data_IF_658525052714
#
_entry.id   IF_658525052714
#
_cell.length_a   1.000
_cell.length_b   1.000
_cell.length_c   1.000
_cell.angle_alpha   90.00
_cell.angle_beta   90.00
_cell.angle_gamma   90.00
#
_symmetry.space_group_name_H-M   'P 1'
#
loop_
_entity.id
_entity.type
_entity.pdbx_description
1 polymer ?
#
# COMPACT_ATOMS: atom_id res chain seq x y z
N UNK A 1 17.79 -37.92 4.93
CA UNK A 1 17.65 -36.47 5.07
C UNK A 1 19.35 -36.00 5.28
N UNK A 2 20.54 -35.51 4.28
CA UNK A 2 21.74 -35.28 4.53
C UNK A 2 21.22 -33.48 5.53
N UNK A 3 21.80 -33.63 6.61
CA UNK A 3 21.98 -32.64 7.51
C UNK A 3 22.89 -31.95 7.49
N UNK A 4 23.22 -30.89 8.18
CA UNK A 4 24.34 -29.83 8.52
C UNK A 4 23.73 -29.74 9.99
N UNK A 5 24.96 -29.06 10.65
CA UNK A 5 24.72 -28.16 11.52
C UNK A 5 25.73 -27.51 11.77
N UNK A 6 24.96 -25.81 12.59
CA UNK A 6 25.50 -24.86 12.69
C UNK A 6 25.71 -24.76 14.48
N UNK A 7 27.03 -24.51 14.90
CA UNK A 7 26.25 -23.59 16.32
C UNK A 7 25.77 -21.87 16.33
N UNK A 8 24.76 -22.26 16.55
CA UNK A 8 24.22 -20.28 16.98
C UNK A 8 24.56 -19.91 17.69
N UNK A 9 24.07 -18.14 18.09
CA UNK A 9 24.87 -17.83 19.75
C UNK A 9 24.68 -18.93 20.51
N UNK A 10 24.85 -18.12 21.32
CA UNK A 10 25.07 -18.78 23.28
C UNK A 10 23.84 -19.02 23.79
N UNK A 11 22.89 -18.34 22.95
CA UNK A 11 21.79 -18.33 23.59
C UNK A 11 20.74 -18.84 22.74
N UNK A 12 20.84 -20.03 21.32
CA UNK A 12 20.49 -20.63 20.64
C UNK A 12 20.83 -21.91 20.41
N UNK A 13 22.02 -22.27 21.17
CA UNK A 13 22.27 -23.98 20.82
C UNK A 13 22.70 -24.65 19.59
N UNK A 14 22.89 -25.42 19.84
CA UNK A 14 22.86 -26.19 18.65
C UNK A 14 21.72 -26.32 17.42
N UNK A 15 21.76 -25.73 16.04
CA UNK A 15 20.90 -25.37 14.98
C UNK A 15 21.01 -26.90 13.99
N UNK A 16 20.30 -27.83 13.74
CA UNK A 16 20.26 -28.63 12.70
C UNK A 16 19.38 -28.49 11.47
N UNK A 17 19.48 -28.30 9.91
CA UNK A 17 19.39 -27.74 9.21
C UNK A 17 18.87 -29.04 7.93
N UNK A 18 18.17 -29.02 7.14
CA UNK A 18 18.14 -29.76 5.55
C UNK A 18 18.96 -29.11 4.81
N UNK A 19 20.08 -30.11 4.35
CA UNK A 19 20.44 -29.58 2.64
C UNK A 19 19.07 -28.42 1.95
N UNK A 20 19.38 -27.01 1.93
CA UNK A 20 18.33 -26.52 0.68
C UNK A 20 19.28 -26.53 -0.99
N UNK A 21 18.44 -26.84 -1.55
CA UNK A 21 18.68 -27.10 -2.95
C UNK A 21 18.02 -25.85 -3.50
N UNK A 22 18.91 -25.15 -3.94
CA UNK A 22 18.41 -23.55 -4.83
C UNK A 22 18.71 -23.51 -6.31
N UNK A 23 18.19 -22.65 -7.15
CA UNK A 23 18.33 -22.54 -8.33
C UNK A 23 19.70 -21.87 -8.60
N UNK A 24 20.62 -22.31 -9.70
CA UNK A 24 21.73 -21.66 -10.48
C UNK A 24 21.41 -20.54 -10.47
N UNK A 25 20.25 -19.74 -11.20
CA UNK A 25 19.64 -18.16 -10.60
C UNK A 25 18.61 -18.23 -9.69
N UNK A 26 18.67 -17.38 -8.78
CA UNK A 26 18.01 -16.91 -8.11
C UNK A 26 16.66 -15.78 -8.27
N UNK A 27 15.71 -15.38 -8.90
CA UNK A 27 15.06 -14.65 -9.15
C UNK A 27 14.24 -14.08 -8.28
N UNK A 28 14.21 -12.88 -8.55
CA UNK A 28 13.30 -12.00 -7.44
C UNK A 28 12.50 -10.81 -8.14
N UNK A 29 11.32 -10.34 -8.15
CA UNK A 29 10.69 -8.86 -8.57
C UNK A 29 10.26 -8.27 -7.18
N UNK A 30 9.94 -6.76 -7.83
CA UNK A 30 9.86 -5.72 -7.14
C UNK A 30 9.03 -4.96 -7.60
N UNK A 31 7.85 -4.47 -7.73
CA UNK A 31 6.93 -4.99 -6.94
C UNK A 31 6.45 -6.18 -6.92
N UNK A 32 5.18 -6.99 -6.01
CA UNK A 32 4.92 -8.35 -6.41
C UNK A 32 3.62 -7.88 -7.05
N UNK A 33 2.47 -6.63 -6.43
CA UNK A 33 1.54 -6.40 -7.61
C UNK A 33 2.11 -5.13 -7.99
N UNK A 34 1.33 -4.86 -9.03
CA UNK A 34 1.20 -3.62 -9.48
C UNK A 34 -0.35 -3.34 -9.96
N UNK A 35 -0.75 -2.60 -9.71
CA UNK A 35 -2.05 -2.05 -10.40
C UNK A 35 -2.20 -1.07 -11.81
N UNK A 36 -3.38 -1.39 -12.45
CA UNK A 36 -3.02 -0.62 -13.59
C UNK A 36 -4.79 0.19 -13.68
N UNK A 37 -4.71 1.19 -13.89
CA UNK A 37 -6.02 1.49 -14.40
C UNK A 37 -6.50 1.22 -15.92
N UNK A 38 -7.73 0.82 -15.97
CA UNK A 38 -8.43 0.15 -17.08
C UNK A 38 -8.08 0.88 -18.28
N UNK A 39 -8.31 2.82 -18.05
CA UNK A 39 -8.22 3.30 -18.98
C UNK A 39 -7.28 4.59 -19.08
N UNK A 40 -6.39 4.69 -19.93
CA UNK A 40 -5.97 5.79 -19.88
C UNK A 40 -6.95 7.00 -19.72
N UNK A 41 -5.88 7.92 -19.10
CA UNK A 41 -7.04 9.61 -18.71
C UNK A 41 -5.86 10.41 -18.65
N UNK A 42 -5.35 11.81 -18.55
CA UNK A 42 -4.61 13.01 -18.07
C UNK A 42 -4.55 12.44 -17.14
N UNK A 43 -5.24 12.21 -16.42
CA UNK A 43 -5.01 11.46 -14.22
C UNK A 43 -4.67 10.07 -13.95
N UNK A 44 -4.76 9.53 -15.05
CA UNK A 44 -3.99 8.12 -15.40
C UNK A 44 -2.91 7.61 -15.75
N UNK A 45 -2.29 8.19 -16.83
CA UNK A 45 -1.31 8.83 -17.40
C UNK A 45 0.17 8.09 -16.33
N UNK A 46 0.39 8.54 -15.71
CA UNK A 46 1.29 8.46 -14.65
C UNK A 46 1.45 6.75 -14.10
N UNK A 47 -0.14 6.28 -14.26
CA UNK A 47 -0.94 5.05 -13.94
C UNK A 47 -0.36 3.89 -14.56
N UNK A 48 0.40 4.10 -16.16
CA UNK A 48 0.34 3.40 -17.15
C UNK A 48 1.74 2.48 -17.00
N UNK A 49 2.86 3.29 -16.21
CA UNK A 49 3.65 2.78 -16.58
C UNK A 49 4.49 2.04 -15.41
N UNK A 50 4.75 1.03 -15.04
CA UNK A 50 5.66 0.28 -14.28
C UNK A 50 7.01 0.28 -13.69
N UNK A 51 6.86 0.47 -13.20
CA UNK A 51 8.94 0.19 -12.60
C UNK A 51 9.07 -1.25 -12.02
N UNK A 52 9.48 -2.10 -12.73
CA UNK A 52 10.09 -3.31 -12.31
C UNK A 52 11.40 -3.65 -12.39
N UNK A 53 10.96 -3.95 -10.86
CA UNK A 53 13.04 -4.56 -10.65
C UNK A 53 13.17 -5.81 -10.62
N UNK A 54 13.65 -6.40 -11.29
CA UNK A 54 14.45 -7.71 -11.56
C UNK A 54 15.58 -8.08 -10.62
N UNK A 55 15.92 -8.86 -9.69
CA UNK A 55 16.89 -9.20 -8.94
C UNK A 55 17.41 -10.51 -9.12
N UNK A 56 18.63 -10.89 -9.16
CA UNK A 56 19.40 -12.26 -9.92
C UNK A 56 20.23 -12.71 -8.95
N UNK A 57 20.08 -13.66 -8.52
CA UNK A 57 21.74 -13.46 -7.62
C UNK A 57 22.27 -14.96 -8.15
N UNK A 58 23.53 -15.36 -8.42
CA UNK A 58 24.08 -16.45 -9.30
C UNK A 58 24.65 -17.40 -8.11
N UNK A 59 24.09 -18.73 -8.18
CA UNK A 59 24.65 -19.74 -7.02
C UNK A 59 25.57 -20.40 -7.40
N UNK A 60 26.30 -19.95 -8.72
CA UNK A 60 26.91 -21.20 -9.22
C UNK A 60 28.15 -20.54 -8.57
N UNK A 61 29.51 -21.50 -8.48
CA UNK A 61 31.03 -20.65 -8.45
C UNK A 61 31.65 -20.00 -9.63
N UNK A 62 31.14 -20.39 -10.59
CA UNK A 62 31.85 -19.68 -11.90
C UNK A 62 30.81 -18.32 -12.13
N UNK A 63 31.62 -17.61 -13.36
CA UNK A 63 31.59 -16.85 -13.17
C UNK A 63 30.17 -16.88 -15.01
N UNK A 64 29.23 -16.15 -15.29
CA UNK A 64 28.24 -16.63 -15.79
C UNK A 64 27.66 -15.06 -16.46
N UNK A 65 26.97 -15.49 -17.90
CA UNK A 65 26.90 -14.71 -18.67
C UNK A 65 25.09 -15.01 -19.01
N UNK A 66 24.04 -13.95 -19.03
CA UNK A 66 23.00 -14.28 -19.13
C UNK A 66 21.95 -13.24 -19.81
N UNK A 67 20.76 -13.47 -19.83
CA UNK A 67 19.77 -12.52 -20.67
C UNK A 67 18.77 -12.34 -19.47
N UNK A 68 18.36 -11.12 -18.95
CA UNK A 68 17.14 -11.35 -18.63
C UNK A 68 16.32 -10.44 -18.69
N UNK A 69 14.70 -11.16 -18.80
CA UNK A 69 13.53 -11.42 -19.87
C UNK A 69 12.48 -10.84 -18.94
N UNK A 70 11.42 -10.00 -19.13
CA UNK A 70 10.29 -10.47 -18.80
C UNK A 70 9.00 -11.07 -20.14
N UNK A 71 8.33 -12.20 -19.35
CA UNK A 71 7.49 -12.81 -20.06
C UNK A 71 5.85 -11.48 -19.78
N UNK A 72 5.82 -10.94 -21.00
CA UNK A 72 4.52 -9.88 -21.04
C UNK A 72 2.86 -10.59 -21.39
N UNK A 73 1.86 -9.81 -20.55
CA UNK A 73 0.76 -10.10 -21.45
C UNK A 73 0.55 -9.69 -22.93
N UNK A 74 -0.36 -9.79 -23.48
CA UNK A 74 -0.50 -9.66 -24.87
C UNK A 74 -0.66 -8.00 -24.95
N UNK A 75 0.09 -6.59 -26.17
CA UNK A 75 0.16 -5.87 -26.13
C UNK A 75 0.89 -4.91 -25.01
N UNK A 76 1.29 -5.90 -24.28
CA UNK A 76 2.43 -5.56 -23.06
C UNK A 76 3.26 -4.76 -23.75
N UNK A 77 4.48 -3.74 -23.05
CA UNK A 77 5.68 -3.59 -23.67
C UNK A 77 6.38 -3.20 -22.39
N UNK A 78 7.91 -3.88 -22.43
CA UNK A 78 9.22 -3.24 -21.65
C UNK A 78 9.98 -2.90 -21.80
N UNK A 79 10.47 -1.80 -21.20
CA UNK A 79 11.88 -1.30 -21.86
C UNK A 79 13.20 -1.20 -20.80
N UNK A 80 14.02 -2.20 -21.32
CA UNK A 80 14.57 -2.74 -22.24
C UNK A 80 14.03 -3.96 -21.87
N UNK A 81 13.98 -4.35 -23.79
CA UNK A 81 12.67 -5.78 -23.60
C UNK A 81 13.42 -7.07 -23.21
N UNK A 82 15.06 -6.75 -23.12
CA UNK A 82 15.77 -7.79 -22.87
C UNK A 82 17.11 -6.96 -22.12
N UNK A 83 18.16 -7.57 -21.68
CA UNK A 83 19.03 -7.17 -20.68
C UNK A 83 20.14 -7.88 -20.31
N UNK A 84 21.21 -7.91 -21.44
CA UNK A 84 22.37 -8.82 -20.86
C UNK A 84 22.92 -8.62 -19.29
N UNK A 85 22.92 -9.31 -18.82
CA UNK A 85 23.82 -9.28 -17.01
C UNK A 85 24.83 -10.06 -17.30
N UNK A 86 25.99 -9.93 -16.15
CA UNK A 86 27.47 -10.85 -15.83
C UNK A 86 27.13 -11.09 -14.38
N UNK A 87 27.82 -11.99 -14.44
CA UNK A 87 28.30 -12.79 -12.94
C UNK A 87 29.77 -12.90 -12.95
N UNK A 88 30.78 -12.38 -11.94
CA UNK A 88 32.03 -12.65 -11.90
C UNK A 88 32.46 -14.13 -10.84
N UNK A 89 31.09 -13.82 -9.96
CA UNK A 89 31.64 -15.07 -8.30
C UNK A 89 29.85 -15.52 -8.31
N UNK A 90 30.50 -16.42 -7.33
CA UNK A 90 28.81 -17.03 -6.26
C UNK A 90 28.54 -15.63 -5.62
N UNK A 91 27.01 -15.76 -5.30
CA UNK A 91 26.21 -15.22 -4.79
C UNK A 91 26.42 -13.88 -4.83
N UNK A 92 26.96 -13.38 -6.21
CA UNK A 92 26.71 -12.02 -6.85
C UNK A 92 25.44 -11.29 -6.94
N UNK A 93 25.06 -10.66 -6.92
CA UNK A 93 23.80 -10.02 -7.15
C UNK A 93 23.88 -8.52 -8.14
N UNK A 94 22.67 -8.97 -9.32
CA UNK A 94 22.68 -7.97 -10.52
C UNK A 94 20.82 -7.82 -10.28
N UNK A 95 20.67 -6.22 -10.33
CA UNK A 95 18.92 -5.61 -10.43
C UNK A 95 19.19 -4.80 -11.80
N UNK A 96 18.41 -5.52 -12.33
CA UNK A 96 17.60 -4.75 -13.62
C UNK A 96 16.62 -4.21 -13.60
N UNK A 97 16.15 -2.85 -14.24
CA UNK A 97 15.21 -2.21 -13.98
C UNK A 97 14.51 -2.23 -15.31
N UNK A 98 13.20 -2.56 -15.55
CA UNK A 98 12.43 -2.47 -16.77
C UNK A 98 11.16 -2.21 -16.58
N UNK A 99 11.02 -0.37 -17.38
CA UNK A 99 9.56 0.17 -17.67
C UNK A 99 8.47 -0.97 -18.09
N UNK A 100 7.35 -1.12 -17.25
CA UNK A 100 6.63 -1.95 -18.10
C UNK A 100 5.26 -1.36 -18.73
N UNK A 101 5.06 -0.95 -19.32
CA UNK A 101 3.78 -0.19 -20.45
C UNK A 101 2.63 -0.80 -20.47
N UNK A 102 1.56 -0.95 -19.97
CA UNK A 102 -0.06 -1.24 -20.59
C UNK A 102 -0.12 -0.73 -22.02
N UNK A 103 -0.91 -1.28 -22.67
CA UNK A 103 -2.09 -0.81 -23.68
C UNK A 103 -2.88 0.86 -23.33
N UNK A 104 -3.62 0.69 -23.83
CA UNK A 104 -4.32 2.42 -23.56
C UNK A 104 -5.36 2.12 -23.17
N UNK A 105 -6.29 0.73 -23.37
CA UNK A 105 -6.92 0.01 -23.00
C UNK A 105 -6.65 -1.59 -22.52
N UNK A 106 -7.33 -2.06 -21.51
CA UNK A 106 -6.66 -3.14 -20.68
C UNK A 106 -8.29 -3.52 -19.81
N UNK A 107 -8.50 -5.15 -20.53
CA UNK A 107 -9.61 -5.73 -19.72
C UNK A 107 -9.04 -5.62 -18.02
N UNK A 108 -9.90 -5.12 -17.46
CA UNK A 108 -9.67 -5.26 -15.96
C UNK A 108 -9.79 -7.31 -15.43
N UNK A 109 -9.06 -7.21 -14.62
CA UNK A 109 -9.08 -8.52 -14.26
C UNK A 109 -7.10 -8.91 -13.53
N UNK A 110 -6.58 -9.96 -13.44
CA UNK A 110 -5.36 -10.03 -12.74
C UNK A 110 -4.57 -11.27 -13.89
N UNK A 111 -3.53 -9.77 -14.66
CA UNK A 111 -2.61 -10.74 -15.14
C UNK A 111 -1.48 -11.28 -14.01
N UNK A 112 -0.45 -12.19 -14.83
CA UNK A 112 0.64 -12.47 -14.21
C UNK A 112 1.90 -12.17 -15.58
N UNK A 113 2.70 -11.44 -14.95
CA UNK A 113 3.89 -10.82 -16.04
C UNK A 113 4.98 -12.12 -15.16
N UNK A 114 5.60 -12.87 -15.83
CA UNK A 114 6.62 -13.60 -15.46
C UNK A 114 8.13 -13.25 -16.13
N UNK A 115 8.78 -13.44 -15.23
CA UNK A 115 10.46 -13.06 -14.79
C UNK A 115 11.82 -14.15 -15.07
N UNK A 116 12.11 -13.71 -15.75
CA UNK A 116 13.11 -15.08 -16.22
C UNK A 116 14.13 -14.53 -16.91
N UNK A 117 15.64 -15.38 -16.27
CA UNK A 117 16.58 -14.99 -16.92
C UNK A 117 17.36 -16.73 -18.07
N UNK A 118 18.00 -16.14 -18.88
CA UNK A 118 18.50 -17.01 -20.23
C UNK A 118 20.02 -16.95 -19.90
N UNK A 119 20.37 -18.66 -19.67
CA UNK A 119 21.89 -18.80 -20.46
C UNK A 119 21.68 -19.59 -21.31
N UNK A 120 22.29 -19.80 -22.15
CA UNK A 120 22.25 -20.31 -23.82
C UNK A 120 21.01 -21.09 -23.65
N UNK A 121 20.25 -22.10 -23.67
CA UNK A 121 18.96 -22.90 -24.33
C UNK A 121 18.64 -22.75 -22.92
N UNK A 122 18.92 -22.46 -21.50
CA UNK A 122 18.16 -22.63 -20.39
C UNK A 122 17.90 -21.83 -19.61
N UNK A 123 15.98 -21.82 -19.57
CA UNK A 123 15.17 -20.70 -18.59
C UNK A 123 15.39 -20.72 -17.26
N UNK A 124 15.57 -19.94 -16.19
CA UNK A 124 15.57 -19.76 -14.83
C UNK A 124 14.14 -18.80 -14.51
N UNK A 125 13.46 -19.21 -14.05
CA UNK A 125 12.01 -17.88 -13.29
C UNK A 125 11.78 -18.57 -11.86
N UNK A 126 12.76 -18.81 -11.50
CA UNK A 126 12.26 -19.42 -9.85
C UNK A 126 13.56 -18.52 -8.91
N UNK A 127 13.25 -18.06 -7.79
CA UNK A 127 13.98 -17.80 -6.57
C UNK A 127 13.25 -18.31 -5.43
N UNK A 128 13.63 -17.73 -3.66
CA UNK A 128 13.38 -18.24 -2.77
C UNK A 128 13.08 -16.74 -1.76
N UNK A 129 12.58 -17.34 -1.04
CA UNK A 129 11.92 -16.60 0.21
C UNK A 129 12.90 -17.41 1.32
N UNK A 130 13.62 -16.80 2.17
CA UNK A 130 14.52 -17.15 3.31
C UNK A 130 13.84 -16.95 4.83
N UNK A 131 12.92 -17.69 5.24
CA UNK A 131 11.91 -17.70 6.27
C UNK A 131 13.12 -18.39 7.26
N UNK A 132 14.03 -17.78 8.15
CA UNK A 132 14.34 -17.98 9.80
C UNK A 132 14.26 -17.15 10.83
N UNK A 133 13.91 -17.50 11.61
CA UNK A 133 13.91 -17.00 13.20
C UNK A 133 15.00 -17.47 14.00
N UNK A 134 14.99 -17.07 15.37
CA UNK A 134 15.94 -17.57 16.04
C UNK A 134 14.84 -18.72 16.70
N UNK A 135 13.99 -18.74 16.61
CA UNK A 135 12.94 -20.03 17.54
C UNK A 135 12.22 -20.79 15.89
N UNK A 136 12.34 -20.62 14.99
CA UNK A 136 12.31 -21.65 13.80
C UNK A 136 13.39 -22.13 12.58
N UNK A 137 13.46 -23.32 12.33
CA UNK A 137 14.40 -24.06 11.31
C UNK A 137 14.18 -22.83 9.95
N UNK A 138 15.60 -22.82 9.04
CA UNK A 138 15.51 -22.06 8.29
C UNK A 138 14.88 -23.00 7.33
N UNK A 139 13.78 -21.84 6.29
CA UNK A 139 13.25 -22.68 5.04
C UNK A 139 13.35 -21.90 3.75
N UNK A 140 13.37 -22.63 2.41
CA UNK A 140 13.39 -21.49 1.71
C UNK A 140 11.78 -21.89 1.18
N UNK A 141 11.42 -21.05 0.80
CA UNK A 141 10.39 -21.19 0.11
C UNK A 141 10.47 -20.63 -1.11
N UNK A 142 10.26 -21.45 -2.13
CA UNK A 142 10.69 -21.17 -3.53
C UNK A 142 9.23 -20.64 -4.26
N UNK A 143 9.63 -19.75 -5.35
CA UNK A 143 8.52 -18.92 -5.64
C UNK A 143 8.93 -18.81 -7.75
N UNK A 144 8.20 -18.56 -7.67
CA UNK A 144 7.57 -18.26 -9.51
C UNK A 144 8.31 -17.07 -9.40
N UNK A 145 9.16 -16.60 -10.01
CA UNK A 145 9.45 -14.99 -9.94
C UNK A 145 8.81 -14.10 -11.01
N UNK A 146 7.69 -12.97 -10.83
CA UNK A 146 7.22 -12.52 -11.27
C UNK A 146 6.11 -11.75 -10.58
N UNK A 147 5.16 -11.22 -11.25
CA UNK A 147 4.41 -9.82 -10.25
C UNK A 147 2.80 -9.82 -11.08
N UNK A 148 2.12 -10.12 -10.23
CA UNK A 148 0.77 -9.76 -10.46
C UNK A 148 0.22 -8.15 -11.01
N UNK A 149 -0.22 -8.23 -12.01
CA UNK A 149 -0.66 -6.60 -12.65
C UNK A 149 -2.04 -7.04 -12.46
N UNK A 150 -3.07 -6.03 -11.77
CA UNK A 150 -4.40 -5.87 -11.38
C UNK A 150 -4.91 -4.79 -12.19
N UNK A 151 -5.49 -4.98 -13.36
CA UNK A 151 -6.34 -4.21 -13.78
C UNK A 151 -8.03 -3.74 -13.29
N UNK A 152 -7.40 -2.19 -13.18
CA UNK A 152 -8.90 -1.68 -12.08
C UNK A 152 -9.53 -0.70 -13.18
N UNK A 153 -11.13 -0.63 -12.81
CA UNK A 153 -11.67 0.56 -13.51
C UNK A 153 -12.15 1.44 -12.27
N UNK A 154 -10.53 2.06 -12.43
CA UNK A 154 -10.85 3.25 -11.33
C UNK A 154 -10.41 4.64 -11.95
N UNK A 155 -11.02 5.68 -11.48
CA UNK A 155 -11.02 6.85 -12.00
C UNK A 155 -10.39 7.98 -10.38
N UNK A 156 -9.45 8.92 -10.96
CA UNK A 156 -9.24 9.88 -9.97
C UNK A 156 -9.03 10.91 -10.41
N UNK A 157 -9.40 11.86 -9.53
CA UNK A 157 -9.00 13.30 -10.06
C UNK A 157 -8.03 13.49 -10.43
N UNK A 158 -7.51 14.64 -11.62
CA UNK A 158 -6.00 14.48 -12.10
C UNK A 158 -5.28 15.48 -11.35
N UNK A 159 -3.97 15.11 -11.48
CA UNK A 159 -3.18 16.49 -10.91
C UNK A 159 -2.91 16.57 -9.23
N UNK A 160 -3.54 15.37 -8.68
CA UNK A 160 -3.18 15.39 -7.45
C UNK A 160 -2.03 15.43 -6.90
N UNK A 161 -1.25 16.04 -6.03
CA UNK A 161 -0.41 16.68 -5.19
C UNK A 161 -0.42 16.06 -3.70
N UNK A 162 -0.02 14.82 -2.74
CA UNK A 162 -0.42 14.23 -1.80
C UNK A 162 0.60 14.84 -0.83
N UNK A 163 1.08 15.30 0.56
CA UNK A 163 2.01 15.97 1.03
C UNK A 163 1.52 14.45 2.17
N UNK A 164 2.59 13.97 2.64
CA UNK A 164 2.10 12.90 3.11
C UNK A 164 3.43 12.50 4.21
N UNK A 165 2.18 12.31 5.64
CA UNK A 165 3.32 12.00 6.76
C UNK A 165 4.03 10.44 6.76
N UNK A 166 5.01 10.27 6.59
CA UNK A 166 5.20 8.91 6.93
C UNK A 166 4.79 7.87 8.17
N UNK A 167 4.10 7.07 8.12
CA UNK A 167 3.71 6.03 9.27
C UNK A 167 5.23 4.67 9.46
N UNK A 168 4.61 3.70 10.58
CA UNK A 168 5.42 2.40 10.33
C UNK A 168 5.08 1.59 9.74
N UNK A 169 5.63 0.83 8.64
CA UNK A 169 5.53 -0.20 7.74
C UNK A 169 4.35 -0.14 7.01
N UNK A 170 4.58 1.05 6.35
CA UNK A 170 3.30 1.94 5.72
C UNK A 170 3.96 2.15 4.65
N UNK A 171 2.61 1.08 3.74
CA UNK A 171 3.08 1.30 2.23
C UNK A 171 2.27 1.66 1.25
N UNK A 172 1.17 2.60 2.10
CA UNK A 172 0.52 3.23 1.48
C UNK A 172 0.30 4.50 0.00
N UNK A 173 1.51 5.47 0.26
CA UNK A 173 2.29 6.30 -0.37
C UNK A 173 2.25 5.46 -1.52
N UNK A 174 3.20 4.00 -2.26
CA UNK A 174 3.36 3.52 -3.58
C UNK A 174 2.33 3.65 -4.05
N UNK A 175 0.78 3.11 -3.65
CA UNK A 175 -0.32 2.35 -4.15
C UNK A 175 -1.37 4.08 -4.30
N UNK A 176 -0.86 5.05 -3.55
CA UNK A 176 -1.46 6.82 -4.29
C UNK A 176 -0.38 7.11 -5.79
N UNK A 177 0.78 6.48 -5.70
CA UNK A 177 1.37 7.01 -6.86
C UNK A 177 1.20 5.76 -7.82
N UNK A 178 0.42 4.74 -7.84
CA UNK A 178 0.07 4.12 -8.31
C UNK A 178 -1.03 4.51 -9.57
N UNK A 179 -2.58 5.35 -8.66
CA UNK A 179 -3.05 5.52 -8.90
C UNK A 179 -3.06 6.91 -9.86
N UNK A 180 -1.97 7.55 -10.24
CA UNK A 180 -1.48 8.59 -10.80
C UNK A 180 -0.95 9.44 -10.09
N UNK A 181 -1.40 9.73 -8.68
CA UNK A 181 -0.85 11.20 -7.94
C UNK A 181 0.33 11.13 -7.65
N UNK A 182 0.78 12.54 -7.17
CA UNK A 182 2.32 12.64 -7.27
C UNK A 182 2.50 12.91 -5.41
N UNK A 183 3.25 11.96 -4.64
CA UNK A 183 3.39 12.11 -3.30
C UNK A 183 4.37 12.92 -3.11
N UNK A 184 4.72 13.59 -1.87
CA UNK A 184 5.66 13.97 -1.49
C UNK A 184 5.67 13.82 0.54
N UNK A 185 6.46 13.29 0.64
CA UNK A 185 6.90 12.79 2.08
C UNK A 185 7.38 14.12 2.32
N UNK A 186 6.56 14.29 3.82
CA UNK A 186 6.87 15.80 4.94
C UNK A 186 7.72 15.30 5.90
N UNK A 187 9.06 15.93 5.83
CA UNK A 187 9.92 16.30 6.51
C UNK A 187 9.13 16.89 7.69
N UNK A 188 10.40 16.76 9.42
CA UNK A 188 9.97 17.28 10.20
C UNK A 188 9.89 18.88 10.19
N UNK A 189 10.78 19.41 8.86
CA UNK A 189 11.16 21.07 8.00
C UNK A 189 9.96 21.65 7.89
N UNK A 190 9.61 20.57 6.85
CA UNK A 190 8.04 20.53 6.47
C UNK A 190 7.36 21.14 7.44
N UNK A 191 6.96 20.19 8.43
CA UNK A 191 5.75 19.72 8.97
C UNK A 191 5.70 21.20 10.56
N UNK A 192 7.46 21.72 10.46
CA UNK A 192 7.29 23.05 11.03
C UNK A 192 7.22 24.38 10.28
N UNK A 193 7.30 24.28 8.79
CA UNK A 193 7.66 25.60 8.31
C UNK A 193 6.90 25.58 6.95
N UNK A 194 6.98 24.40 6.05
CA UNK A 194 6.40 24.66 5.00
C UNK A 194 5.21 25.36 4.96
N UNK A 195 4.92 25.30 3.57
CA UNK A 195 3.04 26.10 3.33
C UNK A 195 2.84 24.63 2.61
N UNK A 196 1.89 24.15 3.61
CA UNK A 196 0.88 22.86 3.38
C UNK A 196 -0.18 23.14 2.08
N UNK A 197 -0.42 24.56 1.52
CA UNK A 197 -1.52 24.79 0.74
C UNK A 197 -1.28 24.57 -1.02
N UNK A 198 0.05 24.16 -0.73
CA UNK A 198 0.69 23.52 -2.36
C UNK A 198 -0.01 22.16 -2.26
N UNK A 199 -0.34 21.77 -1.10
CA UNK A 199 -0.57 19.91 -1.43
C UNK A 199 -2.39 20.28 -1.51
N UNK A 200 -3.45 19.28 -2.58
CA UNK A 200 -3.97 19.06 -2.53
C UNK A 200 -5.31 18.40 -1.30
N UNK A 201 -4.10 17.54 -0.67
CA UNK A 201 -4.74 16.57 0.39
C UNK A 201 -3.26 16.33 1.30
N UNK A 202 -3.23 16.41 2.57
CA UNK A 202 -2.31 16.06 3.75
C UNK A 202 -2.81 15.31 4.45
N UNK A 203 -2.20 13.99 4.03
CA UNK A 203 -2.31 12.45 4.43
C UNK A 203 -1.17 12.37 5.97
N UNK A 204 -1.71 11.95 6.73
CA UNK A 204 -0.49 10.74 7.94
C UNK A 204 -0.85 9.56 7.95
N UNK A 205 0.04 9.05 7.42
CA UNK A 205 0.42 7.20 7.46
C UNK A 205 -0.56 6.38 8.92
N UNK A 206 0.00 5.12 8.74
CA UNK A 206 -0.22 4.10 10.04
C UNK A 206 0.43 4.53 10.71
N UNK A 207 0.07 4.72 12.00
CA UNK A 207 0.15 4.78 13.19
C UNK A 207 1.25 5.96 13.12
N UNK A 208 1.46 7.15 12.43
CA UNK A 208 2.50 8.56 12.69
C UNK A 208 2.07 8.75 14.15
N UNK A 209 0.71 9.56 14.63
CA UNK A 209 1.14 9.96 15.83
C UNK A 209 1.45 8.87 16.92
N UNK A 210 1.67 7.45 16.72
CA UNK A 210 2.44 7.11 17.53
C UNK A 210 4.18 7.41 17.75
N UNK A 211 5.28 7.53 16.12
CA UNK A 211 6.44 7.61 16.15
C UNK A 211 6.94 8.80 15.49
N UNK A 212 5.82 9.66 15.15
CA UNK A 212 6.80 11.00 14.57
C UNK A 212 6.20 12.68 15.71
N UNK A 213 7.18 12.36 16.56
CA UNK A 213 7.09 13.51 17.66
C UNK A 213 7.08 14.66 16.69
N UNK A 214 7.46 14.96 15.55
CA UNK A 214 7.47 16.26 14.81
C UNK A 214 6.35 16.36 14.38
N UNK A 215 5.24 15.41 14.49
CA UNK A 215 3.86 15.00 13.92
C UNK A 215 3.23 16.20 14.79
N UNK A 216 2.85 15.60 16.12
CA UNK A 216 2.39 15.84 17.49
C UNK A 216 2.54 17.27 17.73
N UNK A 217 4.52 17.54 17.74
CA UNK A 217 4.58 18.78 18.09
C UNK A 217 3.62 19.72 17.03
N UNK A 218 3.81 19.71 15.81
CA UNK A 218 3.32 20.52 14.56
C UNK A 218 1.83 20.03 14.09
N UNK A 219 1.02 19.51 15.01
CA UNK A 219 -0.44 18.57 14.53
C UNK A 219 -1.34 19.91 13.94
N UNK A 220 -1.19 21.18 14.89
CA UNK A 220 -2.27 22.32 14.63
C UNK A 220 -2.16 22.67 13.65
N UNK A 221 -0.64 22.81 12.83
CA UNK A 221 -1.06 23.58 11.50
C UNK A 221 -1.27 22.62 10.70
N UNK A 222 -1.61 21.27 10.39
CA UNK A 222 -2.92 20.70 9.82
C UNK A 222 -3.96 20.69 9.82
N UNK A 223 -4.57 21.41 11.24
CA UNK A 223 -6.04 21.44 11.51
C UNK A 223 -6.34 22.94 11.01
N UNK A 224 -4.76 23.94 10.89
CA UNK A 224 -5.00 24.84 10.43
C UNK A 224 -5.49 25.03 8.57
N UNK A 225 -4.65 23.97 7.94
CA UNK A 225 -4.82 23.30 6.65
C UNK A 225 -6.41 22.97 6.16
N UNK A 226 -6.57 22.26 7.35
CA UNK A 226 -8.19 22.30 6.95
C UNK A 226 -8.95 22.87 7.46
N UNK A 227 -8.66 23.80 8.42
CA UNK A 227 -9.48 25.37 8.60
C UNK A 227 -10.02 26.10 7.00
N UNK A 228 -8.56 26.36 6.31
CA UNK A 228 -7.97 27.27 5.52
C UNK A 228 -9.06 26.65 3.81
N UNK A 229 -9.33 25.22 3.85
CA UNK A 229 -10.00 24.38 2.81
C UNK A 229 -9.47 23.84 2.41
N UNK A 230 -8.39 23.31 3.25
CA UNK A 230 -7.76 21.79 2.69
C UNK A 230 -8.41 20.48 3.40
N UNK A 231 -7.61 19.49 2.50
CA UNK A 231 -7.98 17.92 3.16
C UNK A 231 -7.41 17.47 4.10
N UNK A 232 -8.13 17.27 5.36
CA UNK A 232 -6.52 16.31 6.30
C UNK A 232 -7.30 14.65 6.60
N UNK A 233 -6.58 13.89 5.55
CA UNK A 233 -6.43 12.16 5.96
C UNK A 233 -6.02 11.82 7.05
N UNK A 234 -6.37 11.51 7.90
CA UNK A 234 -5.70 10.59 9.10
C UNK A 234 -5.87 9.29 9.27
N UNK A 235 -5.09 7.98 8.91
CA UNK A 235 -5.23 6.89 7.96
C UNK A 235 -4.60 6.14 9.41
N UNK A 236 -5.57 5.08 9.81
CA UNK A 236 -5.61 4.03 11.10
C UNK A 236 -4.45 4.72 11.88
N UNK A 237 -4.72 5.22 13.05
CA UNK A 237 -3.74 5.39 14.81
C UNK A 237 -4.72 4.20 15.73
N UNK A 238 -3.32 3.89 17.12
CA UNK A 238 -3.81 3.76 17.93
C UNK A 238 -3.92 4.65 19.04
N UNK A 239 -3.65 4.29 20.51
CA UNK A 239 -4.04 4.76 21.36
C UNK A 239 -3.25 5.67 22.03
N UNK A 240 -1.86 6.13 20.94
CA UNK A 240 -1.21 7.56 21.15
C UNK A 240 -1.91 8.46 20.53
N UNK A 241 -2.79 8.28 19.70
CA UNK A 241 -3.44 9.74 19.03
C UNK A 241 -4.62 10.56 20.55
N UNK A 242 -4.49 9.70 21.50
CA UNK A 242 -5.38 10.18 22.42
C UNK A 242 -4.43 11.21 23.26
N UNK A 243 -3.28 10.93 23.35
CA UNK A 243 -2.32 11.90 23.93
C UNK A 243 -2.11 12.86 23.90
N UNK A 244 -2.63 13.86 22.92
CA UNK A 244 -3.77 15.31 22.97
C UNK A 244 -4.42 15.07 22.21
N UNK A 245 -5.30 16.28 21.74
CA UNK A 245 -6.56 16.65 20.55
C UNK A 245 -6.33 16.81 19.92
N UNK A 246 -5.52 15.80 18.76
CA UNK A 246 -5.02 15.87 17.37
C UNK A 246 -5.63 15.89 16.15
N UNK A 247 -7.28 15.72 16.77
CA UNK A 247 -8.16 15.95 15.64
C UNK A 247 -8.56 17.49 15.97
N UNK A 248 -9.41 18.28 15.09
CA UNK A 248 -10.26 19.13 15.45
C UNK A 248 -11.42 19.61 15.85
N UNK A 249 -11.71 18.33 16.84
CA UNK A 249 -13.03 18.67 17.92
C UNK A 249 -12.51 17.32 18.95
N UNK A 250 -12.93 16.98 20.25
CA UNK A 250 -12.88 16.33 21.14
C UNK A 250 -13.55 15.07 20.22
N UNK A 251 -12.92 13.99 20.87
CA UNK A 251 -13.12 12.67 20.36
C UNK A 251 -11.68 12.17 20.59
N UNK A 252 -11.76 10.36 20.68
CA UNK A 252 -11.13 9.75 20.83
C UNK A 252 -10.77 8.32 19.78
N UNK A 253 -9.68 8.03 19.45
CA UNK A 253 -9.53 6.59 18.91
C UNK A 253 -9.58 5.17 20.20
N UNK A 254 -10.74 4.41 19.58
CA UNK A 254 -11.49 3.31 20.39
C UNK A 254 -10.56 2.18 20.46
N UNK A 255 -11.18 1.33 20.70
CA UNK A 255 -10.99 -0.05 20.83
C UNK A 255 -11.72 -1.40 19.65
N UNK A 256 -12.60 -0.60 19.21
CA UNK A 256 -13.61 -1.19 18.46
C UNK A 256 -12.57 -1.93 17.36
N UNK A 257 -13.26 -2.67 16.51
CA UNK A 257 -13.10 -3.61 15.37
C UNK A 257 -14.02 -4.51 14.63
N UNK A 258 -13.75 -4.74 13.63
CA UNK A 258 -14.27 -5.65 12.42
C UNK A 258 -13.55 -6.65 11.91
N UNK A 259 -13.09 -7.82 12.36
CA UNK A 259 -11.87 -8.42 12.17
C UNK A 259 -12.33 -9.47 10.88
N UNK A 260 -13.87 -9.93 10.65
CA UNK A 260 -14.15 -10.65 9.31
C UNK A 260 -14.00 -9.79 8.46
N UNK A 261 -13.27 -10.35 7.27
CA UNK A 261 -12.87 -9.65 6.35
C UNK A 261 -14.44 -9.67 5.22
N UNK A 262 -15.24 -10.67 5.41
CA UNK A 262 -16.43 -10.41 4.85
C UNK A 262 -17.64 -9.97 5.58
N UNK A 263 -17.26 -9.36 6.63
CA UNK A 263 -18.64 -8.88 7.39
C UNK A 263 -19.01 -7.60 6.57
N UNK A 264 -20.53 -7.35 6.26
CA UNK A 264 -21.62 -6.52 5.88
C UNK A 264 -20.96 -4.95 6.18
N UNK A 265 -20.81 -4.03 5.01
CA UNK A 265 -20.40 -2.75 5.46
C UNK A 265 -21.71 -1.98 4.65
N UNK A 266 -22.52 -1.23 5.83
CA UNK A 266 -23.53 -0.48 5.16
C UNK A 266 -23.40 0.99 5.08
N UNK A 267 -23.23 1.77 4.53
CA UNK A 267 -23.28 3.24 3.73
C UNK A 267 -24.43 4.20 4.35
N UNK A 268 -23.62 4.77 5.49
CA UNK A 268 -25.01 5.45 6.32
C UNK A 268 -25.34 6.89 5.42
N UNK A 269 -24.24 7.16 4.74
CA UNK A 269 -24.54 8.79 3.84
C UNK A 269 -24.32 8.37 2.36
N UNK A 270 -25.15 7.40 1.79
CA UNK A 270 -24.65 7.23 0.46
C UNK A 270 -24.68 8.29 -0.38
N UNK A 271 -25.11 9.69 -0.22
CA UNK A 271 -24.88 10.50 -1.30
C UNK A 271 -23.21 11.36 -0.59
N UNK A 272 -22.57 10.84 0.01
CA UNK A 272 -21.44 11.48 0.46
C UNK A 272 -20.29 11.57 -0.88
N UNK A 273 -20.17 12.22 -0.93
CA UNK A 273 -18.69 12.38 -2.55
C UNK A 273 -17.80 11.19 -2.35
N UNK A 274 -16.89 10.65 -1.27
CA UNK A 274 -16.56 9.34 -0.48
C UNK A 274 -17.05 8.19 -1.52
N UNK A 275 -18.34 8.27 -1.56
CA UNK A 275 -19.06 6.94 -2.08
C UNK A 275 -19.53 7.27 -3.46
N UNK A 276 -19.32 8.19 -3.95
CA UNK A 276 -20.58 8.72 -5.03
C UNK A 276 -18.72 9.57 -6.62
N UNK A 277 -17.77 9.58 -6.06
CA UNK A 277 -17.21 10.73 -7.05
C UNK A 277 -15.44 10.06 -6.27
N UNK A 278 -14.70 10.32 -7.81
CA UNK A 278 -14.68 9.31 -8.78
C UNK A 278 -15.41 8.34 -9.28
N UNK A 279 -15.53 7.45 -8.40
CA UNK A 279 -15.81 5.92 -8.70
C UNK A 279 -17.27 5.99 -7.64
N UNK A 280 -18.50 5.41 -8.18
CA UNK A 280 -19.34 4.87 -7.40
C UNK A 280 -19.16 3.73 -6.82
N UNK A 281 -18.54 3.88 -5.42
CA UNK A 281 -18.95 2.72 -4.36
C UNK A 281 -20.04 2.09 -4.50
N UNK A 282 -20.43 0.18 -4.36
CA UNK A 282 -20.86 -0.84 -4.52
C UNK A 282 -21.15 -1.58 -3.95
N UNK A 283 -21.87 -2.54 -3.60
CA UNK A 283 -21.60 -4.06 -2.41
C UNK A 283 -20.43 -4.65 -3.53
N UNK A 284 -20.44 -4.60 -4.53
CA UNK A 284 -18.83 -5.14 -5.30
C UNK A 284 -17.46 -4.50 -4.45
N UNK A 285 -17.72 -3.34 -4.19
CA UNK A 285 -16.35 -2.92 -4.01
C UNK A 285 -15.76 -3.35 -2.13
N UNK A 286 -16.40 -4.02 -1.78
CA UNK A 286 -16.48 -4.48 -0.28
C UNK A 286 -16.17 -6.13 -0.61
N UNK A 287 -16.23 -6.67 -1.72
CA UNK A 287 -15.75 -8.01 -1.88
C UNK A 287 -13.93 -7.80 -1.70
N UNK A 288 -13.71 -9.54 -1.97
CA UNK A 288 -12.10 -9.63 -1.93
C UNK A 288 -10.97 -9.30 -0.96
N UNK A 289 -11.71 -8.52 0.15
CA UNK A 289 -10.92 -7.97 1.14
C UNK A 289 -9.95 -8.99 1.88
N UNK A 290 -8.58 -8.57 2.87
CA UNK A 290 -7.74 -9.62 3.20
C UNK A 290 -7.95 -8.91 4.80
N UNK A 291 -8.06 -10.53 5.29
CA UNK A 291 -7.80 -10.37 7.18
C UNK A 291 -9.15 -9.53 8.02
N UNK A 292 -8.81 -8.47 7.76
CA UNK A 292 -10.28 -7.80 8.37
C UNK A 292 -10.85 -6.02 7.77
N UNK A 293 -11.81 -5.72 7.86
CA UNK A 293 -12.65 -4.98 7.80
C UNK A 293 -11.77 -3.72 8.16
N UNK A 294 -11.21 -3.64 9.44
CA UNK A 294 -10.47 -2.53 10.13
C UNK A 294 -10.58 -2.70 11.55
N UNK A 295 -9.77 -2.17 12.35
CA UNK A 295 -9.71 -1.84 13.87
C UNK A 295 -9.36 -0.46 14.15
N UNK A 296 -9.31 0.14 15.53
CA UNK A 296 -9.01 1.18 16.16
C UNK A 296 -9.88 2.23 15.69
N UNK A 297 -11.38 2.18 15.74
CA UNK A 297 -12.71 2.71 15.06
C UNK A 297 -12.26 4.20 15.84
N UNK A 298 -12.81 5.09 15.38
CA UNK A 298 -13.10 6.50 16.09
C UNK A 298 -13.99 6.25 17.33
N UNK A 299 -14.03 6.36 18.76
CA UNK A 299 -15.12 6.52 19.35
C UNK A 299 -16.10 6.78 19.43
N UNK A 300 -17.66 6.59 19.64
CA UNK A 300 -18.74 7.46 19.28
C UNK A 300 -19.03 7.56 20.38
N UNK A 301 -18.35 7.51 21.35
CA UNK A 301 -18.96 7.62 23.03
C UNK A 301 -18.19 8.89 23.41
N UNK A 302 -19.13 10.33 24.19
CA UNK A 302 -18.53 11.19 23.88
C UNK A 302 -17.63 11.89 23.23
N UNK A 303 -17.62 11.81 21.75
CA UNK A 303 -17.22 12.62 20.64
C UNK A 303 -18.15 13.97 20.20
N UNK A 304 -17.65 14.69 19.44
CA UNK A 304 -17.60 16.16 19.20
C UNK A 304 -19.07 16.11 17.89
N UNK A 305 -20.69 16.18 18.27
CA UNK A 305 -21.42 15.97 16.75
C UNK A 305 -21.16 16.26 15.49
N UNK A 306 -19.90 17.22 15.45
CA UNK A 306 -19.33 17.35 14.38
C UNK A 306 -18.68 16.12 13.10
N UNK A 307 -18.55 14.85 13.94
CA UNK A 307 -17.57 13.61 13.55
C UNK A 307 -18.64 13.10 13.11
N UNK A 308 -18.94 13.07 11.84
CA UNK A 308 -20.11 12.43 10.80
C UNK A 308 -19.75 11.20 10.82
N UNK A 309 -20.09 10.02 11.14
CA UNK A 309 -19.95 8.26 11.02
C UNK A 309 -20.33 8.61 9.03
N UNK A 310 -19.55 7.52 8.35
CA UNK A 310 -19.80 7.60 7.41
C UNK A 310 -20.24 5.87 6.97
N UNK A 311 -19.74 5.06 7.63
CA UNK A 311 -19.80 3.28 7.34
C UNK A 311 -20.62 3.16 9.00
N UNK A 312 -21.40 2.08 9.03
CA UNK A 312 -21.54 0.83 10.01
C UNK A 312 -21.32 -0.13 9.46
N UNK A 313 -20.78 -1.29 10.55
CA UNK A 313 -20.19 -2.79 10.45
C UNK A 313 -20.72 -3.51 11.72
N UNK A 314 -20.92 -4.65 11.58
CA UNK A 314 -20.95 -6.04 12.29
C UNK A 314 -19.79 -6.95 11.94
N UNK A 315 -19.38 -7.31 12.60
CA UNK A 315 -19.04 -8.86 13.43
C UNK A 315 -19.53 -9.70 13.56
N UNK A 316 -19.44 -10.84 12.55
CA UNK A 316 -20.30 -11.71 12.76
C UNK A 316 -19.62 -12.45 13.78
N UNK A 317 -18.88 -12.48 14.63
CA UNK A 317 -18.55 -13.17 15.68
C UNK A 317 -18.87 -12.86 16.96
N UNK A 318 -19.89 -14.00 17.14
CA UNK A 318 -20.20 -14.08 18.89
C UNK A 318 -19.87 -13.21 20.03
N UNK A 319 -18.31 -13.06 20.17
CA UNK A 319 -17.89 -12.23 20.94
C UNK A 319 -17.39 -10.91 20.64
N UNK A 320 -17.93 -10.46 19.30
CA UNK A 320 -17.90 -8.69 18.91
C UNK A 320 -18.83 -8.62 18.76
N UNK A 321 -19.92 -8.62 19.33
CA UNK A 321 -21.55 -8.71 18.94
C UNK A 321 -21.65 -7.15 18.49
N UNK A 322 -22.39 -6.89 18.20
CA UNK A 322 -23.22 -5.70 17.74
C UNK A 322 -22.29 -4.50 16.93
N UNK A 323 -23.42 -3.81 16.37
CA UNK A 323 -23.30 -2.55 15.28
C UNK A 323 -21.84 -1.68 15.91
N UNK A 324 -20.57 -2.00 14.94
CA UNK A 324 -19.65 -0.82 14.90
C UNK A 324 -20.04 0.63 13.85
N UNK A 325 -19.56 1.64 14.65
CA UNK A 325 -19.23 2.92 13.72
C UNK A 325 -17.85 3.25 14.22
N UNK A 326 -17.44 4.43 13.33
CA UNK A 326 -16.09 5.07 13.63
C UNK A 326 -14.95 4.54 12.59
N UNK A 327 -15.32 4.01 11.99
CA UNK A 327 -14.72 3.14 10.56
C UNK A 327 -13.78 4.16 9.37
N UNK A 328 -15.08 4.82 9.28
CA UNK A 328 -14.71 6.03 8.61
C UNK A 328 -15.81 7.33 8.82
N UNK A 329 -14.70 8.22 9.55
CA UNK A 329 -15.58 9.29 9.64
C UNK A 329 -15.39 10.60 8.77
N UNK A 330 -15.64 11.41 9.26
CA UNK A 330 -15.25 12.98 8.62
C UNK A 330 -16.09 13.82 9.30
N UNK A 331 -15.63 15.27 9.84
CA UNK A 331 -15.32 16.36 10.32
C UNK A 331 -15.62 17.54 9.40
N UNK A 332 -16.33 18.17 9.22
CA UNK A 332 -16.34 19.85 8.55
C UNK A 332 -15.44 20.74 9.93
N UNK A 333 -14.18 21.60 8.82
CA UNK A 333 -13.09 22.04 9.68
C UNK A 333 -13.15 23.37 8.83
N UNK A 334 -13.98 24.52 8.76
CA UNK A 334 -14.05 26.11 8.08
C UNK A 334 -14.38 25.90 7.07
N UNK A 335 -13.57 26.02 6.05
CA UNK A 335 -13.95 25.75 4.78
C UNK A 335 -13.66 24.20 3.94
N UNK A 336 -12.53 23.38 4.68
CA UNK A 336 -12.21 22.27 4.23
C UNK A 336 -13.02 20.98 5.59
N UNK A 337 -11.76 19.75 5.45
CA UNK A 337 -12.56 18.59 6.00
C UNK A 337 -11.77 18.53 6.51
N UNK A 338 -11.57 17.24 7.77
CA UNK A 338 -10.86 16.34 8.65
C UNK A 338 -11.45 14.90 8.26
N UNK A 339 -10.59 13.82 7.66
CA UNK A 339 -11.27 12.52 7.97
C UNK A 339 -10.45 11.48 8.81
N UNK A 340 -11.07 10.76 9.24
CA UNK A 340 -10.43 9.36 10.07
C UNK A 340 -10.41 8.18 9.42
N UNK A 341 -9.64 7.72 8.70
CA UNK A 341 -9.70 6.22 8.38
C UNK A 341 -9.28 5.23 8.89
N UNK A 342 -10.53 4.41 9.84
CA UNK A 342 -10.27 3.00 10.78
C UNK A 342 -10.35 2.09 10.40
N UNK A 343 -10.75 2.32 8.94
CA UNK A 343 -10.62 0.95 7.55
C UNK A 343 -9.11 0.72 7.60
N UNK A 344 -8.75 -1.01 7.10
CA UNK A 344 -7.99 -1.76 7.27
C UNK A 344 -7.23 -1.27 5.44
N UNK A 345 -7.33 -0.06 5.11
CA UNK A 345 -7.20 0.30 3.58
C UNK A 345 -5.71 -0.09 3.84
N UNK A 346 -4.74 0.37 4.52
CA UNK A 346 -3.86 0.08 4.21
C UNK A 346 -2.80 -1.16 4.60
N UNK A 347 -3.52 -2.29 4.45
CA UNK A 347 -3.41 -3.68 4.05
C UNK A 347 -4.17 -4.00 2.95
N UNK A 348 -5.17 -3.59 2.70
CA UNK A 348 -5.53 -3.47 1.04
C UNK A 348 -5.53 -2.84 -0.06
N UNK A 349 -4.53 -2.23 0.14
CA UNK A 349 -3.85 -1.63 -1.04
C UNK A 349 -2.69 -2.15 -1.47
N UNK A 350 -1.91 -2.93 -0.13
CA UNK A 350 -0.70 -3.71 -0.62
C UNK A 350 -1.27 -5.05 -1.19
N UNK A 351 -2.58 -5.41 -0.41
CA UNK A 351 -2.75 -6.37 -1.70
C UNK A 351 -3.57 -6.19 -3.01
N UNK A 352 -3.42 -5.30 -3.44
CA UNK A 352 -4.45 -4.96 -4.91
C UNK A 352 -5.84 -5.40 -4.53
N UNK A 353 -6.77 -4.89 -3.18
CA UNK A 353 -7.89 -4.97 -3.25
C UNK A 353 -8.56 -3.85 -3.95
N UNK A 354 -9.88 -4.65 -4.93
CA UNK A 354 -10.32 -3.52 -6.44
C UNK A 354 -10.57 -2.61 -5.29
N UNK A 355 -12.05 -2.44 -4.78
CA UNK A 355 -12.81 -1.65 -3.70
C UNK A 355 -11.71 -0.67 -3.09
N UNK A 356 -10.75 -1.33 -2.40
CA UNK A 356 -10.14 -0.21 -1.69
C UNK A 356 -9.33 0.61 -2.40
N UNK A 357 -9.17 0.32 -3.51
CA UNK A 357 -8.43 1.57 -4.74
C UNK A 357 -9.69 2.82 -5.32
N UNK A 358 -11.01 1.89 -5.61
CA UNK A 358 -11.65 3.15 -5.63
C UNK A 358 -12.02 3.53 -4.20
N UNK A 359 -12.28 3.09 -3.32
CA UNK A 359 -12.25 4.01 -2.10
C UNK A 359 -10.84 5.09 -1.70
N UNK A 360 -9.82 4.79 -1.79
CA UNK A 360 -8.83 5.58 -1.62
C UNK A 360 -8.33 6.95 -2.80
N UNK A 361 -8.97 6.14 -4.09
CA UNK A 361 -9.10 7.22 -5.29
C UNK A 361 -10.11 8.33 -4.65
N UNK A 362 -11.48 7.93 -4.27
CA UNK A 362 -12.85 8.65 -4.02
C UNK A 362 -11.95 10.14 -2.82
N UNK A 363 -11.61 8.71 -1.72
CA UNK A 363 -10.60 9.98 -0.38
C UNK A 363 -9.60 11.08 -0.99
N UNK A 364 -8.71 10.60 -1.65
CA UNK A 364 -8.02 11.88 -1.81
C UNK A 364 -8.15 12.38 -3.22
N UNK A 365 -9.77 12.17 -4.13
CA UNK A 365 -9.85 13.04 -4.81
C UNK A 365 -11.19 13.99 -4.11
N UNK A 366 -11.57 13.80 -2.88
CA UNK A 366 -12.14 15.29 -1.66
C UNK A 366 -11.43 16.34 -1.69
N UNK A 367 -9.75 16.24 -1.87
CA UNK A 367 -9.07 17.78 -2.05
C UNK A 367 -9.39 18.60 -3.10
N UNK A 368 -8.85 19.91 -2.45
CA UNK A 368 -9.40 20.76 -3.31
C UNK A 368 -7.88 21.07 -4.09
N UNK A 369 -7.85 21.45 -5.81
CA UNK A 369 -6.57 21.73 -6.82
C UNK A 369 -6.42 23.50 -5.77
N UNK A 370 -5.16 23.44 -5.33
CA UNK A 370 -4.32 24.64 -5.13
C UNK A 370 -4.75 25.71 -5.99
N UNK A 371 -5.86 26.60 -5.33
CA UNK A 371 -6.51 27.53 -5.99
C UNK A 371 -5.33 28.45 -6.81
N UNK A 372 -5.49 28.88 -8.53
CA UNK A 372 -4.53 29.30 -8.85
C UNK A 372 -4.97 30.86 -8.60
N UNK A 373 -5.03 31.65 -7.24
CA UNK A 373 -4.79 32.72 -7.40
C UNK A 373 -4.32 33.79 -8.15
#
# INVERSE_FOLDING_TARGET
PVQFRSEGNIFSGEKRGELHVVPKFAVSVSPEIAVVPQSVSPATARGTDRDVRMTVINHSPAAANAVAQLELPHGWTSEPARAPIAFTRQDEAVTVRFRVTAPASVTPGNLVVKAHIIEGTTRYGEGYQVVEYPHTTRRHVLRTAGLMVKTLDVRVKPNLTIGYVMGVGDEVPPALEQLGARVELLTADDLAGADLNRFDVVMTGVRAYERRADLRANNQRLIEYAGAGGTVIVNYNKFEFNDAQYGPFPGEVGRDRVTDENSVVRVLQPQHPVFTTPNRIIDADWKGWRQERGLYFFDTAGRDPQIVDLLELEDPFPYNKGVKRGALVEAKVGQGRWIYVGLGLWRQLPAGTDGAYRLMANLVSLGKAPGIR
#
